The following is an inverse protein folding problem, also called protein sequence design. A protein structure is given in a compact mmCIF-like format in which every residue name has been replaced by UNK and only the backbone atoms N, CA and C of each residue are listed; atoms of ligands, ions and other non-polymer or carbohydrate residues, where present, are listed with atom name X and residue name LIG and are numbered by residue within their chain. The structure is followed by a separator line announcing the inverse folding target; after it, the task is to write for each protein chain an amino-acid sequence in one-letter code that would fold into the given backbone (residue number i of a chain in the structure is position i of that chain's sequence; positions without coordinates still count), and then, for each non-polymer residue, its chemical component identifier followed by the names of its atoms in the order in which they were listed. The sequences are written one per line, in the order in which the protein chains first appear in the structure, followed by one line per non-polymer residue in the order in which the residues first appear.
data_IF_905811379601
#
_entry.id   IF_905811379601
#
_cell.length_a   1.000
_cell.length_b   1.000
_cell.length_c   1.000
_cell.angle_alpha   90.00
_cell.angle_beta   90.00
_cell.angle_gamma   90.00
#
_symmetry.space_group_name_H-M   'P 1'
#
loop_
_entity.id
_entity.type
_entity.pdbx_description
1 polymer ?
#
# COMPACT_ATOMS: atom_id res chain seq x y z
N UNK A 1 -9.73 25.37 -20.35
CA UNK A 1 -9.84 25.04 -19.48
C UNK A 1 -9.18 23.54 -19.64
N UNK A 2 -7.94 22.61 -18.42
CA UNK A 2 -7.82 21.52 -18.42
C UNK A 2 -8.82 21.21 -17.03
N UNK A 3 -9.27 19.63 -17.62
CA UNK A 3 -9.93 19.21 -16.39
C UNK A 3 -9.15 17.89 -16.03
N UNK A 4 -8.85 16.96 -15.07
CA UNK A 4 -8.35 15.81 -14.48
C UNK A 4 -9.44 15.04 -14.97
N UNK A 5 -8.42 14.10 -15.61
CA UNK A 5 -9.42 13.04 -16.18
C UNK A 5 -9.96 12.32 -15.33
N UNK A 6 -11.28 11.49 -15.34
CA UNK A 6 -12.37 11.31 -14.42
C UNK A 6 -11.49 9.89 -13.83
N UNK A 7 -11.62 9.63 -12.31
CA UNK A 7 -10.60 8.85 -11.39
C UNK A 7 -11.33 7.97 -12.03
N UNK A 8 -10.47 7.25 -12.36
CA UNK A 8 -10.63 5.26 -13.10
C UNK A 8 -11.91 4.42 -11.55
N UNK A 9 -11.58 3.41 -11.96
CA UNK A 9 -12.33 2.40 -10.52
C UNK A 9 -10.82 2.25 -9.88
N UNK A 10 -11.02 2.11 -8.88
CA UNK A 10 -10.38 1.70 -7.77
C UNK A 10 -9.47 0.29 -8.22
N UNK A 11 -8.61 0.50 -8.25
CA UNK A 11 -7.93 -1.12 -8.61
C UNK A 11 -7.86 -2.05 -7.46
N UNK A 12 -8.14 -3.31 -7.77
CA UNK A 12 -8.65 -4.15 -6.84
C UNK A 12 -7.20 -4.93 -6.27
N UNK A 13 -6.13 -4.94 -6.59
CA UNK A 13 -4.74 -5.07 -5.95
C UNK A 13 -4.37 -4.17 -4.91
N UNK A 14 -4.32 -4.93 -3.87
CA UNK A 14 -3.70 -4.18 -2.91
C UNK A 14 -2.07 -4.15 -3.03
N UNK A 15 -1.70 -3.32 -1.89
CA UNK A 15 -0.36 -2.77 -1.67
C UNK A 15 0.23 -2.69 -0.54
N UNK A 16 1.60 -3.34 -0.58
CA UNK A 16 2.27 -3.59 1.01
C UNK A 16 3.59 -2.58 0.68
N UNK A 17 3.97 -2.91 1.70
CA UNK A 17 5.87 -2.86 1.47
C UNK A 17 6.53 -3.74 2.35
N UNK A 18 7.41 -4.18 1.93
CA UNK A 18 8.17 -5.33 2.09
C UNK A 18 10.05 -5.23 1.88
N UNK A 19 10.59 -5.00 3.30
CA UNK A 19 11.97 -5.16 2.86
C UNK A 19 12.35 -3.50 2.27
N UNK A 20 11.79 -2.31 2.33
CA UNK A 20 11.54 -1.43 1.51
C UNK A 20 11.27 -1.17 0.04
N UNK A 21 10.31 -2.33 -0.69
CA UNK A 21 10.44 -2.21 -1.82
C UNK A 21 8.53 -2.17 -2.62
N UNK A 22 8.02 -1.51 -2.99
CA UNK A 22 6.32 -1.63 -2.93
C UNK A 22 6.19 -2.91 -3.56
N UNK A 23 5.62 -4.04 -3.09
CA UNK A 23 4.69 -4.89 -3.34
C UNK A 23 2.78 -4.60 -3.79
N UNK A 24 2.30 -5.11 -5.20
CA UNK A 24 1.42 -5.19 -5.55
C UNK A 24 0.83 -6.93 -5.18
N UNK A 25 -0.50 -7.20 -4.62
CA UNK A 25 -1.16 -8.53 -4.50
C UNK A 25 -1.95 -8.53 -5.14
N UNK A 26 -2.38 -9.71 -6.34
CA UNK A 26 -3.32 -9.19 -6.87
C UNK A 26 -4.64 -10.23 -6.25
N UNK A 27 -5.89 -9.86 -6.59
CA UNK A 27 -6.97 -10.39 -5.88
C UNK A 27 -7.36 -11.62 -5.72
N UNK A 28 -6.93 -12.48 -6.30
CA UNK A 28 -6.75 -13.78 -6.01
C UNK A 28 -5.84 -14.10 -5.26
N UNK A 29 -4.98 -13.85 -5.12
CA UNK A 29 -3.52 -14.47 -4.21
C UNK A 29 -4.34 -13.56 -2.64
N UNK A 30 -4.30 -12.55 -2.56
CA UNK A 30 -4.88 -11.84 -1.41
C UNK A 30 -6.13 -12.84 -0.76
N UNK A 31 -7.00 -13.35 -1.68
CA UNK A 31 -7.91 -14.39 -0.77
C UNK A 31 -7.46 -15.77 -0.52
N UNK A 32 -6.49 -16.30 -1.61
CA UNK A 32 -5.84 -17.38 -1.60
C UNK A 32 -5.07 -17.73 -0.25
N UNK A 33 -4.19 -16.42 0.02
CA UNK A 33 -2.94 -16.43 1.49
C UNK A 33 -3.37 -15.27 1.92
N UNK A 34 -4.46 -15.58 3.12
CA UNK A 34 -4.31 -14.22 3.72
C UNK A 34 -3.85 -13.57 4.58
N UNK A 35 -2.56 -14.43 5.30
CA UNK A 35 -1.32 -13.93 5.66
C UNK A 35 -0.03 -13.44 5.00
N UNK A 36 -0.63 -13.05 3.92
CA UNK A 36 0.73 -12.63 3.01
C UNK A 36 1.13 -11.02 3.30
N UNK A 37 0.24 -10.69 4.62
CA UNK A 37 0.52 -9.10 4.89
C UNK A 37 1.38 -9.33 6.17
N UNK A 38 1.93 -10.56 6.93
CA UNK A 38 2.90 -10.86 7.66
C UNK A 38 3.97 -10.60 7.67
N UNK A 39 4.64 -10.72 6.19
CA UNK A 39 5.81 -9.88 5.54
C UNK A 39 5.92 -8.56 5.30
N UNK A 40 4.82 -7.69 5.66
CA UNK A 40 4.56 -6.29 5.24
C UNK A 40 5.12 -5.91 6.55
N UNK A 41 6.16 -4.37 6.52
CA UNK A 41 6.23 -4.04 7.10
C UNK A 41 5.07 -2.55 7.41
N UNK A 42 4.98 -2.52 9.20
CA UNK A 42 3.97 -2.25 10.07
C UNK A 42 4.53 -0.33 9.82
N UNK A 43 3.48 0.60 10.42
CA UNK A 43 3.60 1.79 10.14
C UNK A 43 3.84 1.74 11.83
N UNK A 44 5.49 2.67 11.92
CA UNK A 44 5.67 2.65 13.41
C UNK A 44 4.89 3.44 14.40
N UNK A 45 3.80 4.66 14.18
CA UNK A 45 2.77 5.20 14.52
C UNK A 45 1.58 4.66 14.76
N UNK A 46 0.92 4.04 13.65
CA UNK A 46 -0.37 3.21 13.88
C UNK A 46 -0.57 0.96 13.65
N UNK A 47 0.65 0.81 13.28
CA UNK A 47 0.39 -0.87 13.21
C UNK A 47 0.27 -1.08 11.89
N UNK A 48 -0.64 -0.05 11.01
CA UNK A 48 -1.29 -0.44 9.53
C UNK A 48 0.04 -1.55 8.84
N UNK A 49 -0.36 -2.12 8.45
CA UNK A 49 0.39 -3.00 6.72
C UNK A 49 0.47 -2.38 5.36
N UNK A 50 -0.96 -2.09 5.16
CA UNK A 50 -1.09 -1.34 3.67
C UNK A 50 -0.37 -0.27 3.45
N UNK A 51 1.12 -0.09 3.51
CA UNK A 51 1.45 0.98 2.98
C UNK A 51 1.90 1.02 1.83
N UNK A 52 2.23 2.61 1.85
CA UNK A 52 2.90 2.94 0.11
C UNK A 52 3.98 3.45 0.23
N UNK A 53 4.79 3.11 -0.82
CA UNK A 53 5.95 4.05 -1.01
C UNK A 53 5.91 5.39 -2.34
N UNK A 54 6.15 6.29 -1.89
CA UNK A 54 6.43 7.47 -2.68
C UNK A 54 7.82 8.12 -2.33
N UNK A 55 7.93 8.41 -3.89
CA UNK A 55 9.54 8.75 -4.06
C UNK A 55 10.69 8.55 -2.74
N UNK A 56 10.63 7.09 -2.53
CA UNK A 56 10.99 6.63 -1.47
C UNK A 56 10.73 6.21 0.10
N UNK A 57 9.91 7.53 0.33
CA UNK A 57 9.17 7.43 1.70
C UNK A 57 8.00 6.37 1.24
N UNK A 58 8.06 5.91 2.74
CA UNK A 58 6.95 4.45 2.89
C UNK A 58 5.83 5.29 3.78
N UNK A 59 4.71 5.57 3.31
CA UNK A 59 3.43 6.45 3.98
C UNK A 59 2.33 5.60 3.74
N UNK A 60 1.80 5.68 5.44
CA UNK A 60 0.82 5.22 5.93
C UNK A 60 -0.58 5.97 5.44
N UNK A 61 -0.89 5.68 4.48
CA UNK A 61 -2.26 6.29 4.27
C UNK A 61 -3.54 5.96 5.37
N UNK A 62 -3.63 5.16 6.51
CA UNK A 62 -4.60 4.96 7.69
C UNK A 62 -4.34 6.76 8.65
N UNK A 63 -2.73 6.54 9.38
CA UNK A 63 -2.28 8.23 9.76
C UNK A 63 -1.80 9.35 9.46
N UNK A 64 -1.40 8.91 7.92
CA UNK A 64 -0.71 10.17 7.40
C UNK A 64 0.85 10.03 7.63
N UNK A 65 1.05 9.51 8.36
CA UNK A 65 2.73 9.27 9.38
C UNK A 65 3.58 8.81 7.65
N UNK A 66 4.94 9.82 7.37
CA UNK A 66 5.54 9.15 6.64
C UNK A 66 7.11 9.25 6.62
N UNK A 67 7.91 8.05 6.64
CA UNK A 67 9.30 8.56 6.79
C UNK A 67 9.92 7.38 5.68
N UNK A 68 11.40 7.80 5.69
CA UNK A 68 12.45 7.21 4.81
C UNK A 68 12.68 6.10 5.20
#
# INVERSE_FOLDING_TARGET
MQEDPPQGKPSPWARAVVSGEQVLMCPVCQSEQPDWLDAAERCPNCGYKKLTLKLGFRVCPKCGHSWE
#
